data_IF_043286525740
#
_entry.id   IF_043286525740
#
_cell.length_a   1.000
_cell.length_b   1.000
_cell.length_c   1.000
_cell.angle_alpha   90.00
_cell.angle_beta   90.00
_cell.angle_gamma   90.00
#
_symmetry.space_group_name_H-M   'P 1'
#
loop_
_entity.id
_entity.type
_entity.pdbx_description
1 polymer ?
#
# COMPACT_ATOMS: atom_id res chain seq x y z
N UNK A 1 -5.22 3.60 4.05
CA UNK A 1 -4.35 4.83 4.32
C UNK A 1 -4.64 5.73 3.04
N UNK A 2 -4.11 7.06 2.51
CA UNK A 2 -4.24 7.45 1.32
C UNK A 2 -3.38 6.44 0.05
N UNK A 3 -2.35 6.69 0.67
CA UNK A 3 -1.08 5.98 -0.21
C UNK A 3 -1.85 4.23 -0.53
N UNK A 4 -2.49 3.92 0.27
CA UNK A 4 -2.75 2.12 -0.11
C UNK A 4 -3.88 2.24 -0.87
N UNK A 5 -4.78 3.43 -0.87
CA UNK A 5 -6.44 3.62 -1.72
C UNK A 5 -5.32 3.56 -3.36
N UNK A 6 -4.78 4.39 -3.31
CA UNK A 6 -3.91 5.01 -4.44
C UNK A 6 -3.43 4.07 -5.17
N UNK A 7 -2.15 3.10 -4.83
CA UNK A 7 -0.90 2.81 -4.75
C UNK A 7 -0.51 1.59 -4.89
N UNK A 8 -1.75 0.64 -3.88
CA UNK A 8 -1.45 -0.62 -3.28
C UNK A 8 -1.33 -1.76 -4.72
N UNK A 9 -0.94 -3.02 -4.41
CA UNK A 9 -1.11 -3.69 -5.82
C UNK A 9 -1.49 -4.81 -5.09
N UNK A 10 -2.75 -5.25 -5.56
CA UNK A 10 -3.41 -6.02 -5.37
C UNK A 10 -3.75 -7.28 -5.53
N UNK A 11 -4.36 -8.21 -5.06
CA UNK A 11 -4.48 -9.59 -5.71
C UNK A 11 -4.26 -10.09 -7.30
N UNK A 12 -3.94 -10.86 -7.42
CA UNK A 12 -4.31 -11.03 -9.19
C UNK A 12 -3.72 -12.38 -9.00
N UNK A 13 -3.86 -13.48 -9.98
CA UNK A 13 -3.60 -14.61 -10.30
C UNK A 13 -2.60 -14.78 -11.21
N UNK A 14 -1.49 -15.34 -10.38
CA UNK A 14 0.25 -15.48 -10.71
C UNK A 14 0.20 -16.65 -10.03
N UNK A 15 2.13 -17.01 -10.24
CA UNK A 15 2.88 -17.61 -9.29
C UNK A 15 3.69 -16.74 -8.43
N UNK A 16 4.13 -17.38 -6.96
CA UNK A 16 5.09 -16.44 -6.25
C UNK A 16 6.05 -17.35 -5.77
N UNK A 17 7.41 -16.53 -6.09
CA UNK A 17 8.27 -17.73 -4.84
C UNK A 17 9.10 -16.90 -4.06
N UNK A 18 9.03 -17.50 -2.61
CA UNK A 18 9.38 -16.86 -1.61
C UNK A 18 10.54 -17.65 -1.16
N UNK A 19 11.66 -17.07 -0.88
CA UNK A 19 13.09 -17.43 -0.10
C UNK A 19 13.75 -16.88 0.76
N UNK A 20 14.23 -17.28 1.54
CA UNK A 20 14.91 -16.56 2.91
C UNK A 20 16.42 -17.15 3.23
N UNK A 21 16.80 -16.23 3.88
CA UNK A 21 18.39 -17.08 4.40
C UNK A 21 18.35 -15.79 5.46
N UNK A 22 19.40 -16.60 6.14
CA UNK A 22 20.10 -15.53 7.47
C UNK A 22 21.52 -14.97 6.75
N UNK A 23 21.84 -13.89 6.92
CA UNK A 23 23.06 -13.22 6.86
C UNK A 23 24.21 -13.15 7.52
N UNK A 24 23.99 -13.59 8.91
CA UNK A 24 24.25 -13.90 10.45
C UNK A 24 23.33 -14.23 10.98
N UNK A 25 23.95 -14.71 12.76
CA UNK A 25 22.72 -15.24 13.60
C UNK A 25 21.68 -14.86 13.84
N UNK A 26 21.16 -13.37 13.52
CA UNK A 26 19.94 -12.43 13.71
C UNK A 26 19.91 -11.99 12.57
N UNK A 27 20.60 -11.63 11.93
CA UNK A 27 20.11 -11.11 10.12
C UNK A 27 19.22 -11.49 9.07
N UNK A 28 18.36 -11.31 9.48
CA UNK A 28 17.11 -12.41 8.25
C UNK A 28 16.85 -11.28 7.23
N UNK A 29 17.10 -12.32 5.87
CA UNK A 29 16.98 -11.45 4.34
C UNK A 29 15.73 -12.40 4.23
N UNK A 30 14.84 -11.67 3.31
CA UNK A 30 13.77 -12.57 2.85
C UNK A 30 13.52 -11.58 1.08
N UNK A 31 13.69 -12.87 -0.10
CA UNK A 31 13.52 -12.50 -1.23
C UNK A 31 12.26 -12.93 -1.48
N UNK A 32 10.86 -12.04 -2.49
CA UNK A 32 9.89 -12.30 -2.99
C UNK A 32 10.02 -12.15 -4.11
N UNK A 33 9.64 -13.08 -5.42
CA UNK A 33 9.20 -12.91 -6.31
C UNK A 33 8.07 -13.01 -6.89
N UNK A 34 7.24 -12.33 -7.54
CA UNK A 34 6.04 -12.76 -8.47
C UNK A 34 5.96 -12.63 -9.48
N UNK A 35 4.92 -13.34 -10.06
CA UNK A 35 4.17 -13.05 -11.63
C UNK A 35 3.33 -13.39 -11.85
N UNK A 36 2.36 -12.34 -12.48
CA UNK A 36 0.92 -12.32 -12.50
C UNK A 36 0.64 -11.91 -13.78
N UNK A 37 -0.89 -11.88 -14.23
CA UNK A 37 -1.38 -11.36 -15.02
C UNK A 37 -1.58 -9.69 -15.25
N UNK A 38 -1.19 -9.22 -14.15
CA UNK A 38 -1.81 -8.10 -14.03
C UNK A 38 -2.68 -6.92 -13.92
N UNK A 39 -4.20 -7.56 -14.01
CA UNK A 39 -4.98 -7.16 -14.41
C UNK A 39 -6.15 -7.51 -13.14
N UNK A 40 -6.06 -8.12 -11.98
CA UNK A 40 -6.17 -7.66 -10.55
C UNK A 40 -7.34 -8.89 -10.67
N UNK A 41 -8.69 -8.17 -9.82
CA UNK A 41 -9.88 -9.48 -9.45
C UNK A 41 -10.61 -9.39 -10.50
N UNK A 42 -11.61 -10.82 -10.47
CA UNK A 42 -12.84 -10.72 -11.09
C UNK A 42 -12.55 -10.51 -12.71
N UNK A 43 -11.43 -11.11 -13.45
CA UNK A 43 -11.50 -11.39 -14.91
C UNK A 43 -12.24 -12.65 -15.15
N UNK A 44 -13.30 -12.79 -16.10
CA UNK A 44 -14.21 -13.75 -16.65
C UNK A 44 -13.69 -14.43 -18.15
N UNK A 45 -13.13 -12.91 -18.36
CA UNK A 45 -12.12 -13.64 -20.16
C UNK A 45 -10.96 -13.92 -19.84
N UNK A 46 -10.13 -14.30 -20.69
CA UNK A 46 -8.83 -14.41 -21.37
C UNK A 46 -8.03 -13.36 -21.03
N UNK A 47 -6.72 -13.23 -20.63
CA UNK A 47 -5.88 -12.21 -20.06
C UNK A 47 -6.42 -10.76 -21.41
N UNK A 48 -7.00 -9.53 -21.01
CA UNK A 48 -6.71 -8.78 -21.86
C UNK A 48 -5.59 -7.25 -22.01
N UNK A 49 -4.81 -7.78 -21.90
CA UNK A 49 -3.29 -7.07 -21.60
C UNK A 49 -2.16 -7.38 -20.34
N UNK A 50 -1.10 -8.08 -21.34
CA UNK A 50 0.47 -7.66 -20.56
C UNK A 50 0.58 -9.00 -19.39
N UNK A 51 1.42 -8.94 -18.22
CA UNK A 51 1.79 -9.13 -17.46
C UNK A 51 2.23 -8.79 -16.15
N UNK A 52 2.38 -8.77 -14.78
CA UNK A 52 2.72 -8.41 -13.87
C UNK A 52 4.28 -8.97 -13.28
N UNK A 53 5.63 -8.17 -13.13
CA UNK A 53 6.02 -8.86 -12.28
C UNK A 53 6.34 -8.42 -11.20
N UNK A 54 6.64 -8.47 -9.51
CA UNK A 54 6.68 -7.82 -8.83
C UNK A 54 8.15 -8.84 -7.94
N UNK A 55 8.68 -7.91 -7.43
CA UNK A 55 10.67 -8.40 -7.09
C UNK A 55 10.33 -7.18 -5.36
N UNK A 56 10.48 -8.27 -4.53
CA UNK A 56 10.42 -7.37 -3.00
C UNK A 56 11.50 -7.92 -2.27
N UNK A 57 12.45 -7.41 -1.16
CA UNK A 57 13.37 -7.52 -0.72
C UNK A 57 13.32 -6.95 0.23
N UNK A 58 13.50 -7.55 1.57
CA UNK A 58 12.93 -7.53 3.29
C UNK A 58 13.96 -7.98 3.86
N UNK A 59 14.77 -6.71 4.92
CA UNK A 59 15.70 -7.20 5.55
C UNK A 59 15.33 -6.63 6.83
N UNK A 60 15.71 -7.85 7.65
CA UNK A 60 15.34 -7.71 9.18
C UNK A 60 16.73 -7.98 10.19
N UNK A 61 17.11 -6.65 10.53
CA UNK A 61 18.75 -6.62 10.96
C UNK A 61 18.87 -7.13 12.10
N UNK A 62 17.92 -7.26 12.81
CA UNK A 62 17.29 -7.57 14.68
C UNK A 62 16.41 -9.23 14.27
N UNK A 63 16.38 -9.96 13.59
CA UNK A 63 15.87 -10.94 13.44
C UNK A 63 14.30 -11.16 13.33
N UNK A 64 13.04 -12.18 13.03
CA UNK A 64 12.00 -12.11 12.78
C UNK A 64 11.34 -11.78 14.08
N UNK A 65 10.10 -10.91 13.75
CA UNK A 65 8.93 -10.70 14.96
C UNK A 65 8.44 -12.02 15.54
N UNK A 66 7.65 -11.74 16.49
CA UNK A 66 7.39 -13.04 17.11
C UNK A 66 5.94 -12.75 16.68
N UNK A 67 4.69 -13.83 16.29
CA UNK A 67 4.21 -13.85 15.95
C UNK A 67 3.54 -13.24 14.62
N UNK A 68 4.46 -12.75 13.73
CA UNK A 68 4.74 -12.74 12.51
C UNK A 68 4.14 -11.15 12.43
N UNK A 69 4.51 -10.28 13.63
CA UNK A 69 4.70 -8.68 14.41
C UNK A 69 5.00 -8.10 13.15
N UNK A 70 5.57 -8.56 12.07
CA UNK A 70 5.97 -7.37 11.11
C UNK A 70 4.54 -7.55 10.10
N UNK A 71 3.47 -8.05 10.13
CA UNK A 71 2.58 -8.33 9.22
C UNK A 71 1.26 -7.10 10.19
N UNK A 72 2.02 -6.77 11.05
CA UNK A 72 0.88 -6.20 12.00
C UNK A 72 1.32 -4.53 12.25
N UNK A 73 0.13 -3.47 12.33
CA UNK A 73 0.14 -2.35 12.80
C UNK A 73 0.67 -2.39 14.51
N UNK A 74 0.11 -2.63 15.15
CA UNK A 74 0.38 -2.46 16.32
C UNK A 74 1.26 -3.56 17.09
N UNK A 75 2.08 -3.50 18.15
CA UNK A 75 3.00 -4.42 19.09
C UNK A 75 2.18 -5.22 20.22
N UNK A 76 1.26 -6.35 19.27
CA UNK A 76 0.18 -6.99 20.29
C UNK A 76 1.47 -8.11 21.13
N UNK A 77 2.34 -8.38 20.81
CA UNK A 77 3.29 -9.04 21.93
C UNK A 77 4.14 -8.45 22.30
N UNK A 78 4.04 -7.08 22.52
CA UNK A 78 5.01 -6.31 23.30
C UNK A 78 6.58 -6.78 23.19
N UNK A 79 7.36 -6.64 21.76
CA UNK A 79 8.29 -6.91 21.45
C UNK A 79 9.55 -6.52 22.71
N UNK A 80 10.02 -7.71 23.37
CA UNK A 80 10.90 -7.61 25.01
C UNK A 80 12.06 -6.61 23.82
N UNK A 81 12.45 -6.81 23.28
CA UNK A 81 13.50 -6.52 22.36
C UNK A 81 13.32 -5.53 21.00
N UNK A 82 14.34 -4.72 20.44
CA UNK A 82 13.61 -3.60 19.32
C UNK A 82 13.55 -5.21 18.01
N UNK A 83 12.86 -4.59 16.84
CA UNK A 83 12.81 -5.29 16.16
C UNK A 83 12.45 -4.42 15.02
N UNK A 84 13.38 -4.65 13.86
CA UNK A 84 13.08 -3.75 12.71
C UNK A 84 12.82 -4.98 11.33
N UNK A 85 12.12 -4.10 10.42
CA UNK A 85 12.00 -4.83 8.90
C UNK A 85 12.46 -3.23 8.04
N UNK A 86 13.20 -3.32 7.07
CA UNK A 86 13.20 -2.65 5.83
C UNK A 86 12.63 -3.42 4.44
N UNK A 87 12.39 -2.52 3.94
CA UNK A 87 12.07 -3.55 2.52
C UNK A 87 12.00 -2.48 1.15
N UNK A 88 12.41 -2.86 0.26
CA UNK A 88 12.22 -2.39 -1.19
C UNK A 88 10.97 -3.15 -1.77
N UNK A 89 10.08 -2.57 -2.86
CA UNK A 89 9.57 -3.35 -3.67
C UNK A 89 9.19 -2.39 -5.12
N UNK A 90 10.07 -3.19 -6.04
CA UNK A 90 9.86 -3.23 -7.49
C UNK A 90 8.38 -3.78 -8.11
N UNK A 91 7.62 -3.25 -8.94
CA UNK A 91 6.50 -3.66 -9.85
C UNK A 91 6.24 -3.01 -10.97
N UNK A 92 6.45 -3.79 -11.84
CA UNK A 92 6.00 -3.70 -13.56
C UNK A 92 5.18 -4.21 -13.86
N UNK A 93 4.04 -3.68 -14.45
CA UNK A 93 2.82 -4.23 -15.09
C UNK A 93 2.92 -3.78 -16.40
N UNK A 94 3.42 -4.60 -17.31
CA UNK A 94 3.42 -4.67 -18.80
C UNK A 94 2.29 -4.34 -18.84
N UNK A 95 2.21 -3.63 -19.88
CA UNK A 95 0.85 -3.36 -20.74
C UNK A 95 -0.34 -3.14 -20.04
N UNK A 96 -0.32 -2.51 -19.05
CA UNK A 96 -1.36 -2.66 -17.83
C UNK A 96 -3.08 -1.77 -18.78
N UNK A 97 -3.47 -2.63 -18.30
CA UNK A 97 -5.01 -1.78 -19.19
C UNK A 97 -5.76 -0.74 -18.04
N UNK A 98 -5.49 -0.67 -17.12
CA UNK A 98 -5.99 -0.59 -16.14
C UNK A 98 -5.29 0.80 -15.40
N UNK A 99 -6.06 1.93 -14.79
CA UNK A 99 -5.39 3.40 -14.64
C UNK A 99 -4.33 3.39 -13.17
N UNK A 100 -4.76 2.50 -12.28
CA UNK A 100 -3.77 2.23 -11.52
C UNK A 100 -2.58 0.75 -10.96
N UNK A 101 -2.12 0.68 -12.48
CA UNK A 101 -1.79 -1.17 -12.21
C UNK A 101 -2.67 -2.11 -12.51
N UNK A 102 -3.04 -2.76 -11.36
CA UNK A 102 -4.13 -3.40 -11.67
C UNK A 102 -4.95 -3.28 -10.79
N UNK A 103 -5.34 -2.66 -10.71
CA UNK A 103 -6.96 -1.59 -9.95
C UNK A 103 -7.06 -0.58 -10.72
N UNK A 104 -8.45 -0.28 -10.33
CA UNK A 104 -9.12 1.39 -11.07
C UNK A 104 -9.87 0.78 -11.95
N UNK A 105 -10.21 1.70 -12.93
CA UNK A 105 -11.10 1.48 -14.16
C UNK A 105 -9.84 1.28 -15.23
N UNK A 106 -10.93 0.52 -16.55
CA UNK A 106 -9.99 -0.03 -17.32
C UNK A 106 -9.92 1.57 -18.65
N UNK A 107 -8.91 1.56 -19.52
CA UNK A 107 -8.32 2.57 -19.82
C UNK A 107 -8.96 2.16 -21.81
N UNK A 108 -9.72 2.84 -22.46
CA UNK A 108 -10.03 2.39 -23.71
C UNK A 108 -9.77 3.70 -24.58
N UNK A 109 -9.44 3.15 -25.86
CA UNK A 109 -9.71 4.13 -26.99
C UNK A 109 -10.40 3.31 -28.15
N UNK A 110 -10.83 4.26 -29.23
CA UNK A 110 -11.48 4.10 -30.64
C UNK A 110 -10.90 2.51 -30.82
N UNK A 111 -9.84 2.15 -30.78
CA UNK A 111 -9.84 0.84 -31.41
C UNK A 111 -9.35 -0.57 -30.62
N UNK A 112 -9.90 -0.52 -28.78
CA UNK A 112 -10.34 -1.19 -27.72
C UNK A 112 -9.93 -0.71 -26.55
N UNK A 113 -8.62 -1.67 -26.06
CA UNK A 113 -8.14 -1.71 -24.77
C UNK A 113 -6.82 -0.51 -25.02
N UNK A 114 -6.82 0.05 -24.17
CA UNK A 114 -5.43 1.14 -24.28
C UNK A 114 -4.42 0.51 -23.12
N UNK A 115 -3.47 -0.19 -23.59
CA UNK A 115 -1.92 -0.56 -22.88
C UNK A 115 -0.84 0.50 -22.75
N UNK A 116 -0.34 0.69 -21.82
CA UNK A 116 0.84 1.22 -21.47
C UNK A 116 1.60 0.75 -20.43
N UNK A 117 2.82 0.81 -20.07
CA UNK A 117 3.56 -0.07 -18.81
C UNK A 117 3.67 1.15 -18.07
N UNK A 118 3.36 0.43 -16.54
CA UNK A 118 3.40 0.85 -15.06
C UNK A 118 4.64 0.51 -14.45
N UNK A 119 5.15 1.25 -14.00
CA UNK A 119 6.10 0.79 -12.99
C UNK A 119 5.51 1.43 -11.74
N UNK A 120 6.06 0.71 -10.37
CA UNK A 120 5.25 1.50 -9.46
C UNK A 120 6.56 0.87 -8.38
N UNK A 121 7.32 1.74 -7.54
CA UNK A 121 8.17 1.55 -6.49
C UNK A 121 7.53 1.69 -5.21
N UNK A 122 7.96 0.95 -3.60
CA UNK A 122 7.28 1.10 -2.72
C UNK A 122 9.12 0.62 -1.52
N UNK A 123 8.52 1.22 -0.63
CA UNK A 123 9.81 1.32 0.36
C UNK A 123 9.15 1.47 1.60
N UNK A 124 9.09 0.28 2.49
CA UNK A 124 8.13 0.08 3.92
C UNK A 124 9.40 -0.37 5.40
N UNK A 125 8.99 0.48 6.08
CA UNK A 125 9.50 0.30 7.62
C UNK A 125 8.67 -0.19 8.50
N UNK A 126 9.03 -1.44 9.23
CA UNK A 126 8.37 -1.57 10.46
C UNK A 126 9.36 -1.89 11.56
N UNK A 127 8.54 -1.36 12.67
CA UNK A 127 9.47 -0.92 14.30
C UNK A 127 8.40 -1.27 15.16
N UNK A 128 9.24 -2.07 16.08
CA UNK A 128 8.54 -2.24 17.44
C UNK A 128 9.53 -2.29 18.36
N UNK A 129 8.77 -2.70 19.68
CA UNK A 129 9.65 -2.56 20.92
C UNK A 129 8.66 -2.07 22.04
N UNK A 130 8.62 -2.76 23.38
CA UNK A 130 7.88 -2.65 24.31
C UNK A 130 6.47 -1.85 24.34
N UNK A 131 5.46 -2.31 22.78
CA UNK A 131 4.22 -1.88 23.19
C UNK A 131 4.07 -0.61 22.14
N UNK A 132 5.17 0.05 21.84
CA UNK A 132 5.55 1.14 20.38
C UNK A 132 5.70 0.30 19.35
N UNK A 133 5.04 0.75 18.35
CA UNK A 133 4.59 0.37 17.38
C UNK A 133 5.16 1.65 16.43
N UNK A 134 5.73 1.47 14.81
CA UNK A 134 6.20 2.68 14.04
C UNK A 134 6.01 1.84 12.64
N UNK A 135 5.19 2.33 11.51
CA UNK A 135 5.07 2.05 10.47
C UNK A 135 5.53 2.75 9.26
N UNK A 136 6.59 2.82 8.30
CA UNK A 136 6.30 3.89 7.17
C UNK A 136 6.01 3.24 6.02
N UNK A 137 5.51 3.65 5.08
CA UNK A 137 5.27 3.08 3.51
C UNK A 137 5.35 3.89 2.83
N UNK A 138 6.32 4.24 1.81
CA UNK A 138 6.34 5.37 0.23
C UNK A 138 5.92 4.44 -0.52
N UNK A 139 5.22 5.42 -1.49
CA UNK A 139 5.21 4.89 -2.83
C UNK A 139 5.55 5.85 -4.27
N UNK A 140 6.03 5.21 -5.64
CA UNK A 140 6.10 6.44 -6.54
C UNK A 140 5.95 5.30 -7.72
N UNK A 141 4.34 5.68 -8.54
CA UNK A 141 4.36 5.03 -9.78
C UNK A 141 4.23 6.23 -10.68
N UNK A 142 5.01 5.31 -11.83
CA UNK A 142 5.18 6.24 -12.75
C UNK A 142 4.43 5.22 -14.15
N UNK A 143 4.40 6.15 -15.19
CA UNK A 143 3.70 5.00 -16.35
C UNK A 143 4.51 5.51 -17.80
N UNK A 144 4.78 4.80 -18.72
CA UNK A 144 5.31 5.07 -19.92
C UNK A 144 4.59 5.78 -21.12
N UNK A 145 3.55 5.88 -21.26
CA UNK A 145 2.95 7.00 -21.60
C UNK A 145 1.33 6.78 -20.93
N UNK A 146 1.37 7.90 -19.51
CA UNK A 146 0.41 7.91 -18.75
C UNK A 146 -1.38 8.12 -19.37
N UNK A 147 -1.62 8.91 -20.52
CA UNK A 147 -2.40 9.29 -21.11
C UNK A 147 -2.92 8.78 -21.97
N UNK A 148 -4.05 7.63 -22.38
CA UNK A 148 -4.76 6.93 -23.09
C UNK A 148 -5.01 8.43 -24.37
N UNK A 149 -4.85 7.59 -25.69
CA UNK A 149 -4.43 8.44 -26.87
C UNK A 149 -5.15 7.33 -27.90
N UNK A 150 -6.43 7.95 -28.48
CA UNK A 150 -6.67 7.25 -29.87
C UNK A 150 -6.09 6.92 -31.16
N UNK A 151 -6.20 6.51 -32.34
CA UNK A 151 -5.21 6.22 -32.86
C UNK A 151 -4.71 7.09 -34.20
N UNK A 152 -5.79 8.20 -33.50
CA UNK A 152 -5.27 9.74 -34.32
C UNK A 152 -4.49 10.90 -33.60
N UNK A 153 -4.27 10.23 -32.27
CA UNK A 153 -3.22 10.93 -30.86
C UNK A 153 -4.18 11.60 -30.14
N UNK A 154 -5.45 12.03 -30.79
CA UNK A 154 -5.96 12.70 -29.03
C UNK A 154 -6.57 11.69 -28.01
N UNK A 155 -6.65 12.38 -27.36
CA UNK A 155 -6.83 12.01 -25.56
C UNK A 155 -7.97 11.78 -25.09
N UNK A 156 -8.03 10.67 -25.30
CA UNK A 156 -9.54 9.54 -24.29
C UNK A 156 -10.06 10.09 -22.92
N UNK A 157 -9.72 10.82 -21.90
CA UNK A 157 -9.35 11.20 -20.77
C UNK A 157 -9.35 10.10 -19.64
N UNK A 158 -8.65 9.27 -20.49
CA UNK A 158 -8.42 7.78 -19.50
C UNK A 158 -6.61 8.06 -18.42
N UNK A 159 -6.65 8.15 -17.44
CA UNK A 159 -5.04 8.33 -17.45
C UNK A 159 -4.73 7.38 -16.21
N UNK A 160 -3.67 7.07 -16.18
CA UNK A 160 -2.72 6.30 -15.30
C UNK A 160 -2.33 7.20 -14.35
N UNK A 161 -3.05 6.66 -13.06
CA UNK A 161 -2.85 8.14 -11.09
C UNK A 161 -0.95 7.77 -11.37
N UNK A 162 -0.21 8.22 -12.08
CA UNK A 162 1.52 8.48 -11.98
C UNK A 162 1.31 9.53 -10.70
N UNK A 163 2.37 9.72 -9.61
CA UNK A 163 2.68 10.40 -8.37
C UNK A 163 3.71 9.63 -7.98
N UNK A 164 3.06 9.76 -6.36
CA UNK A 164 3.87 9.64 -5.43
C UNK A 164 2.77 9.49 -3.94
N UNK A 165 2.79 8.83 -3.16
CA UNK A 165 2.22 8.80 -1.50
C UNK A 165 3.30 8.26 -0.18
N UNK A 166 2.64 8.64 0.64
CA UNK A 166 3.49 8.56 1.91
C UNK A 166 2.39 7.98 3.02
N UNK A 167 3.03 7.35 3.70
CA UNK A 167 2.18 6.92 5.29
C UNK A 167 3.02 6.42 6.15
N UNK A 168 2.38 7.47 7.23
CA UNK A 168 3.42 7.24 8.30
C UNK A 168 2.40 6.92 9.67
N UNK A 169 2.85 5.42 10.55
CA UNK A 169 1.89 5.59 11.30
C UNK A 169 2.30 4.67 12.64
N UNK A 170 2.36 5.57 13.89
CA UNK A 170 2.48 5.16 15.01
C UNK A 170 1.83 5.21 15.79
N UNK A 171 2.08 4.02 16.98
CA UNK A 171 1.13 3.65 18.17
C UNK A 171 2.02 3.07 19.47
N UNK A 172 1.31 3.39 20.80
CA UNK A 172 1.47 2.72 21.85
C UNK A 172 0.46 1.96 22.54
N UNK A 173 0.80 0.54 22.48
CA UNK A 173 -0.05 -0.21 22.99
C UNK A 173 0.34 -0.50 24.89
N UNK A 174 -0.24 0.22 25.34
CA UNK A 174 -0.22 -0.43 27.34
C UNK A 174 -0.19 -1.63 27.23
N UNK A 175 -0.24 -2.14 28.39
CA UNK A 175 -0.15 -3.16 29.45
C UNK A 175 -1.61 -3.35 29.55
N UNK A 176 -2.53 -2.59 29.68
CA UNK A 176 -4.12 -2.54 29.98
C UNK A 176 -4.52 -3.02 28.23
N UNK A 177 -4.02 -3.08 27.15
CA UNK A 177 -4.05 -3.60 25.96
C UNK A 177 -5.19 -1.93 24.85
N UNK A 178 -5.09 -0.88 26.09
CA UNK A 178 -5.63 -0.09 25.34
C UNK A 178 -4.14 0.74 24.42
N UNK A 179 -4.47 0.99 23.36
CA UNK A 179 -3.30 1.64 21.87
C UNK A 179 -3.68 2.90 22.09
N UNK A 180 -3.20 3.97 21.88
CA UNK A 180 -3.21 5.22 21.00
C UNK A 180 -2.44 5.09 19.67
N UNK A 181 -2.87 5.70 18.93
CA UNK A 181 -2.78 5.69 17.40
C UNK A 181 -2.29 6.97 16.57
N UNK A 182 -1.55 7.42 15.93
CA UNK A 182 -1.79 8.57 15.11
C UNK A 182 -0.78 7.95 13.75
N UNK A 183 -1.43 8.45 12.18
CA UNK A 183 -1.38 8.02 11.03
C UNK A 183 -1.57 9.63 10.47
N UNK A 184 -0.63 9.89 9.65
CA UNK A 184 -0.12 10.92 8.91
C UNK A 184 -0.51 10.13 7.23
N UNK A 185 -1.06 10.30 6.52
CA UNK A 185 -0.93 9.74 5.11
C UNK A 185 -1.10 11.11 4.05
N UNK A 186 -0.25 11.28 2.73
CA UNK A 186 -0.36 12.16 2.00
C UNK A 186 -0.31 11.13 0.32
N UNK A 187 -1.11 11.67 -0.57
CA UNK A 187 -1.02 11.74 -1.84
C UNK A 187 -0.78 12.55 -2.59
N UNK A 188 0.77 12.83 -3.17
CA UNK A 188 1.16 13.93 -4.31
C UNK A 188 1.11 13.18 -6.03
N UNK A 189 -0.49 13.28 -6.93
CA UNK A 189 -0.66 12.73 -8.22
C UNK A 189 0.50 14.03 -8.69
N UNK A 190 0.77 13.47 -9.85
CA UNK A 190 1.55 14.50 -11.13
C UNK A 190 0.31 15.04 -11.74
N UNK A 191 -0.01 17.04 -10.70
CA UNK A 191 -1.03 17.26 -11.52
C UNK A 191 -0.91 18.09 -12.59
N UNK A 192 -0.19 17.84 -13.90
CA UNK A 192 0.27 18.06 -15.17
C UNK A 192 -0.42 17.15 -15.64
N UNK A 193 -0.04 16.02 -15.53
CA UNK A 193 -0.72 14.87 -15.89
C UNK A 193 -1.89 13.92 -15.59
N UNK A 194 -2.13 14.55 -14.40
CA UNK A 194 -3.28 13.31 -14.32
C UNK A 194 -4.93 14.56 -13.32
N UNK A 195 -4.07 16.09 -13.15
CA UNK A 195 -5.53 16.75 -12.61
C UNK A 195 -5.83 16.85 -11.32
N UNK A 196 -4.89 16.17 -10.70
CA UNK A 196 -5.44 15.68 -9.46
C UNK A 196 -4.97 16.07 -8.47
N UNK A 197 -5.26 17.07 -7.40
CA UNK A 197 -4.26 18.13 -6.20
C UNK A 197 -4.08 16.90 -5.01
N UNK A 198 -3.20 17.24 -4.73
CA UNK A 198 -2.44 16.70 -3.57
C UNK A 198 -3.27 16.33 -2.56
N UNK A 199 -3.32 15.65 -1.63
CA UNK A 199 -4.55 15.05 -0.20
C UNK A 199 -3.64 14.78 0.70
N UNK A 200 -4.26 15.17 1.89
CA UNK A 200 -3.15 15.27 2.94
C UNK A 200 -4.17 14.51 4.67
N UNK A 201 -3.94 13.68 5.27
CA UNK A 201 -4.87 12.96 6.06
C UNK A 201 -4.02 12.66 7.52
N UNK A 202 -4.83 13.28 8.35
CA UNK A 202 -3.96 12.97 10.04
C UNK A 202 -5.20 12.32 10.75
N UNK A 203 -4.96 11.66 11.37
CA UNK A 203 -5.39 10.40 11.52
C UNK A 203 -5.56 10.68 13.87
N UNK A 204 -5.72 10.50 13.88
CA UNK A 204 -6.11 9.85 15.90
C UNK A 204 -7.11 8.89 16.06
N UNK A 205 -6.65 7.59 16.69
CA UNK A 205 -6.89 6.36 16.68
C UNK A 205 -6.65 6.02 18.24
N UNK A 206 -8.12 6.33 19.10
CA UNK A 206 -7.87 4.62 20.15
C UNK A 206 -8.76 3.24 19.78
N UNK A 207 -7.58 2.19 20.46
CA UNK A 207 -8.42 1.10 20.13
C UNK A 207 -7.94 0.41 21.71
N UNK A 208 -9.12 -0.66 21.67
CA UNK A 208 -9.40 -1.32 22.54
C UNK A 208 -9.24 -3.01 22.26
N UNK A 209 -7.62 -3.51 22.82
CA UNK A 209 -7.84 -5.31 22.10
C UNK A 209 -8.73 -5.61 23.29
N UNK A 210 -9.08 -6.87 22.70
CA UNK A 210 -10.24 -7.59 23.87
C UNK A 210 -9.31 -8.99 23.78
N UNK A 211 -9.12 -9.61 22.86
CA UNK A 211 -8.53 -10.77 22.27
C UNK A 211 -7.10 -10.31 20.85
N UNK A 212 -6.48 -10.14 21.02
CA UNK A 212 -5.30 -9.40 19.86
C UNK A 212 -6.20 -9.00 18.72
N UNK A 213 -6.27 -10.08 17.92
CA UNK A 213 -6.45 -9.14 16.08
C UNK A 213 -8.07 -9.80 16.04
N UNK A 214 -8.34 -10.92 16.74
CA UNK A 214 -9.89 -11.61 16.79
C UNK A 214 -10.55 -11.11 17.44
N UNK A 215 -10.81 -9.60 18.37
CA UNK A 215 -11.75 -9.03 19.02
C UNK A 215 -10.86 -7.77 19.17
N UNK A 216 -11.23 -7.04 18.77
CA UNK A 216 -11.40 -5.16 19.23
C UNK A 216 -12.50 -4.42 18.85
N UNK A 217 -12.02 -3.39 19.72
CA UNK A 217 -13.22 -2.04 19.30
C UNK A 217 -12.20 -1.10 19.03
N UNK A 218 -12.10 -0.36 18.01
CA UNK A 218 -11.40 1.32 17.55
C UNK A 218 -12.67 2.24 17.57
N UNK A 219 -12.04 3.55 17.52
CA UNK A 219 -12.69 4.57 17.30
C UNK A 219 -11.52 5.35 16.31
N UNK A 220 -11.27 6.02 15.52
CA UNK A 220 -10.51 7.53 15.03
C UNK A 220 -11.61 8.71 14.63
N UNK A 221 -10.30 9.50 14.62
CA UNK A 221 -11.12 10.96 14.28
C UNK A 221 -10.01 11.29 13.05
N UNK A 222 -10.43 11.95 11.64
CA UNK A 222 -9.42 12.13 10.61
C UNK A 222 -9.45 13.55 9.98
N UNK A 223 -9.11 14.33 9.62
CA UNK A 223 -9.11 15.55 9.20
C UNK A 223 -8.20 15.21 7.95
N UNK A 224 -9.18 15.34 6.79
CA UNK A 224 -8.33 15.25 5.22
C UNK A 224 -8.89 16.87 4.77
N UNK A 225 -7.45 17.37 4.19
CA UNK A 225 -6.90 18.29 3.13
C UNK A 225 -6.84 18.02 2.20
N UNK A 226 -7.61 19.10 1.24
CA UNK A 226 -7.52 18.68 -0.26
C UNK A 226 -6.68 20.26 -0.97
N UNK A 227 -5.26 19.85 -1.29
CA UNK A 227 -4.94 21.22 -2.33
C UNK A 227 -6.11 21.86 -3.19
N UNK A 228 -6.14 22.70 -3.50
CA UNK A 228 -6.83 23.82 -4.96
C UNK A 228 -8.17 24.28 -4.70
N UNK A 229 -8.43 24.12 -3.01
CA UNK A 229 -10.04 25.11 -2.61
C UNK A 229 -11.09 24.25 -2.25
N UNK A 230 -10.77 22.51 -2.10
CA UNK A 230 -12.12 21.58 -1.84
C UNK A 230 -11.79 21.80 -0.69
N UNK A 231 -13.10 21.77 -0.41
CA UNK A 231 -13.22 21.44 1.36
C UNK A 231 -12.77 21.01 2.33
N UNK A 232 -12.06 20.57 3.42
CA UNK A 232 -11.68 20.11 4.37
C UNK A 232 -12.43 19.39 5.02
N UNK A 233 -11.96 18.05 5.20
CA UNK A 233 -13.15 17.16 5.51
C UNK A 233 -12.87 15.94 6.87
N UNK A 234 -13.90 16.31 7.75
CA UNK A 234 -13.54 15.72 9.22
C UNK A 234 -14.48 14.54 9.34
N UNK A 235 -13.87 13.48 9.51
CA UNK A 235 -14.26 12.05 9.27
C UNK A 235 -14.27 11.17 10.80
N UNK A 236 -15.11 10.77 11.40
CA UNK A 236 -15.24 9.84 12.01
C UNK A 236 -15.66 8.47 11.91
N UNK A 237 -14.99 7.45 12.79
CA UNK A 237 -15.58 6.44 12.53
C UNK A 237 -15.06 5.61 13.99
N UNK A 238 -16.72 4.34 14.16
CA UNK A 238 -16.32 3.43 14.88
C UNK A 238 -16.50 2.01 14.59
N UNK A 239 -15.63 1.32 15.05
CA UNK A 239 -15.27 -0.50 14.10
C UNK A 239 -15.00 -1.45 15.22
N UNK A 240 -15.89 -2.58 15.01
CA UNK A 240 -15.81 -3.17 16.08
C UNK A 240 -14.84 -4.66 14.60
N UNK A 241 -14.11 -4.88 15.15
CA UNK A 241 -13.20 -6.33 14.45
C UNK A 241 -13.64 -7.62 15.38
N UNK A 242 -14.63 -8.51 14.63
CA UNK A 242 -14.94 -9.87 15.13
C UNK A 242 -14.09 -10.91 14.12
N UNK A 243 -13.21 -11.49 14.33
CA UNK A 243 -12.47 -12.92 13.94
C UNK A 243 -12.80 -14.10 13.99
N UNK A 244 -13.28 -15.06 14.08
CA UNK A 244 -13.05 -16.15 13.97
C UNK A 244 -12.42 -17.24 13.61
#
# INVERSE_FOLDING_TARGET
SLLNAAYNIDRDMGLQLRHHFNLSDKFLVREKIAFSQGEGRNIAVGNLGGHQYTGRLELLPFGSFKSKGDYSGSDLVREQTPKLMLSATYDINSNAVRERSNLGDFMYNDVGLYETTINTFFVDAMFKYRGFSFMGEYANRTAKDPIAKNSDGTETGDIVRVGNGLNLVTGYLFNSNWEIATRYSNITPDLNITGINQSEQYTLGLSKFIEGHKLKVQTDISYLAIDGGDPDVLLYRLQLDLHF
#
